data_IF_193917084391
#
_entry.id   IF_193917084391
#
_cell.length_a   1.000
_cell.length_b   1.000
_cell.length_c   1.000
_cell.angle_alpha   90.00
_cell.angle_beta   90.00
_cell.angle_gamma   90.00
#
_symmetry.space_group_name_H-M   'P 1'
#
loop_
_entity.id
_entity.type
_entity.pdbx_description
1 polymer ?
#
# COMPACT_ATOMS: atom_id res chain seq x y z
N UNK A 1 1.43 9.32 -8.85
CA UNK A 1 1.30 9.74 -7.76
C UNK A 1 0.14 10.74 -7.85
N UNK A 2 -0.06 11.29 -6.92
CA UNK A 2 -1.77 11.88 -6.06
C UNK A 2 -1.91 12.14 -4.60
N UNK A 3 -2.65 12.84 -4.63
CA UNK A 3 -3.32 12.77 -3.12
C UNK A 3 -3.69 11.49 -2.30
N UNK A 4 -3.39 11.68 -1.15
CA UNK A 4 -3.70 10.06 -0.59
C UNK A 4 -4.99 10.00 0.46
N UNK A 5 -5.50 11.27 1.06
CA UNK A 5 -7.11 11.37 1.47
C UNK A 5 -7.95 11.45 0.09
N UNK A 6 -7.64 11.78 -0.65
CA UNK A 6 -8.82 11.75 -2.36
C UNK A 6 -8.96 10.13 -2.60
N UNK A 7 -7.48 9.78 -3.08
CA UNK A 7 -6.95 8.41 -3.44
C UNK A 7 -7.60 7.15 -1.83
N UNK A 8 -8.10 7.78 -1.48
CA UNK A 8 -8.59 6.74 0.07
C UNK A 8 -9.95 6.83 0.23
N UNK A 9 -10.68 8.12 -0.30
CA UNK A 9 -11.99 8.30 -0.61
C UNK A 9 -12.51 7.96 -1.52
N UNK A 10 -11.67 7.31 -3.06
CA UNK A 10 -11.97 6.40 -4.16
C UNK A 10 -11.71 5.44 -3.97
N UNK A 11 -12.12 4.54 -2.62
CA UNK A 11 -12.20 3.25 -2.75
C UNK A 11 -13.60 2.69 -2.56
N UNK A 12 -13.93 2.16 -3.42
CA UNK A 12 -15.51 1.49 -3.24
C UNK A 12 -15.54 0.14 -3.34
N UNK A 13 -14.36 -0.75 -3.13
CA UNK A 13 -14.46 -2.05 -3.16
C UNK A 13 -13.53 -2.92 -2.96
N UNK A 14 -13.70 -4.05 -2.05
CA UNK A 14 -12.48 -5.21 -0.98
C UNK A 14 -12.69 -6.29 -1.57
N UNK A 15 -11.97 -7.18 -2.13
CA UNK A 15 -11.50 -8.52 -1.44
C UNK A 15 -11.84 -8.84 -0.26
N UNK A 16 -12.53 -10.43 -0.34
CA UNK A 16 -12.36 -11.39 1.06
C UNK A 16 -10.78 -11.98 0.84
N UNK A 17 -10.24 -12.01 -0.03
CA UNK A 17 -8.75 -12.57 -0.39
C UNK A 17 -8.00 -11.45 0.76
N UNK A 18 -6.59 -12.08 1.14
CA UNK A 18 -6.49 -10.84 2.29
C UNK A 18 -4.66 -11.46 1.27
N UNK A 19 -3.88 -10.67 1.17
CA UNK A 19 -2.01 -11.16 1.07
C UNK A 19 -1.56 -10.51 2.00
N UNK A 20 -0.37 -10.64 2.46
CA UNK A 20 0.90 -10.84 3.18
C UNK A 20 2.26 -10.23 3.23
N UNK A 21 2.99 -9.57 2.06
CA UNK A 21 4.07 -10.11 2.12
C UNK A 21 4.99 -9.31 2.85
N UNK A 22 6.64 -10.09 3.55
CA UNK A 22 7.16 -9.26 4.04
C UNK A 22 8.26 -10.37 3.14
N UNK A 23 9.46 -9.53 3.25
CA UNK A 23 11.06 -9.82 2.84
C UNK A 23 11.82 -9.08 3.49
N UNK A 24 13.06 -10.42 4.33
CA UNK A 24 13.91 -9.79 4.95
C UNK A 24 14.87 -8.59 4.73
N UNK A 25 15.24 -8.44 3.35
CA UNK A 25 16.18 -7.86 2.45
C UNK A 25 15.02 -6.72 1.69
N UNK A 26 13.81 -6.69 1.88
CA UNK A 26 12.64 -5.26 1.47
C UNK A 26 12.52 -4.49 2.47
N UNK A 27 13.08 -3.01 2.54
CA UNK A 27 12.60 -2.51 4.19
C UNK A 27 12.27 -1.16 3.81
N UNK A 28 11.63 -0.57 5.14
CA UNK A 28 11.23 0.72 5.07
C UNK A 28 12.28 1.44 5.75
N UNK A 29 12.37 2.72 5.11
CA UNK A 29 13.73 3.84 5.74
C UNK A 29 12.84 4.81 6.62
N UNK A 30 13.06 4.62 7.70
CA UNK A 30 12.81 6.04 8.84
C UNK A 30 13.58 7.39 9.17
N UNK A 31 14.02 8.30 8.77
CA UNK A 31 15.16 9.42 9.19
C UNK A 31 16.30 8.14 8.32
N UNK A 32 17.39 8.40 9.46
CA UNK A 32 18.59 7.47 9.76
C UNK A 32 18.48 6.16 9.77
N UNK A 33 17.01 5.61 9.66
CA UNK A 33 16.96 4.00 10.08
C UNK A 33 16.44 3.54 8.42
N UNK A 34 17.37 2.34 8.54
CA UNK A 34 17.32 1.26 7.23
C UNK A 34 18.15 0.49 7.13
N UNK A 35 18.16 -0.83 6.60
CA UNK A 35 16.50 -1.52 6.33
C UNK A 35 15.63 -1.42 7.11
N UNK A 36 14.49 -1.10 7.92
CA UNK A 36 13.61 -1.36 8.93
C UNK A 36 12.96 -3.04 8.43
N UNK A 37 12.67 -3.74 9.55
CA UNK A 37 12.01 -4.94 8.82
C UNK A 37 10.40 -4.60 9.00
N UNK A 38 9.71 -4.74 8.37
CA UNK A 38 8.43 -4.69 8.11
C UNK A 38 7.97 -5.34 6.91
N UNK A 39 6.46 -5.39 7.18
CA UNK A 39 5.51 -5.97 6.46
C UNK A 39 4.40 -5.34 5.29
N UNK A 40 3.81 -5.78 4.36
CA UNK A 40 2.69 -4.63 3.78
C UNK A 40 2.02 -5.91 3.10
N UNK A 41 0.87 -5.58 3.11
CA UNK A 41 -0.55 -5.96 2.54
C UNK A 41 -1.72 -6.07 2.68
N UNK A 42 -2.70 -6.42 2.12
CA UNK A 42 -4.02 -5.92 2.20
C UNK A 42 -4.91 -6.60 1.58
N UNK A 43 -6.23 -6.89 1.71
CA UNK A 43 -7.38 -6.91 -0.06
C UNK A 43 -6.44 -6.94 -0.86
N UNK A 44 -7.44 -7.20 -2.05
CA UNK A 44 -7.41 -6.30 -3.36
C UNK A 44 -8.51 -5.01 -3.14
N UNK A 45 -7.91 -4.40 -3.88
CA UNK A 45 -8.54 -2.88 -3.71
C UNK A 45 -9.14 -2.12 -4.32
N UNK A 46 -10.18 -2.21 -4.85
CA UNK A 46 -10.87 -1.10 -6.44
C UNK A 46 -10.72 -0.02 -5.71
N UNK A 47 -10.35 1.33 -6.64
CA UNK A 47 -10.23 2.83 -6.47
C UNK A 47 -10.78 2.98 -7.89
N UNK A 48 -11.93 3.92 -7.74
CA UNK A 48 -12.19 3.80 -8.50
C UNK A 48 -11.76 5.24 -9.72
N UNK A 49 -11.46 6.18 -8.96
CA UNK A 49 -10.60 7.18 -9.86
C UNK A 49 -8.94 6.81 -9.80
N UNK A 50 -7.95 7.09 -10.69
CA UNK A 50 -6.57 7.04 -9.93
C UNK A 50 -6.08 7.52 -11.48
N UNK A 51 -5.17 8.55 -11.22
CA UNK A 51 -4.44 9.22 -12.65
C UNK A 51 -3.36 8.03 -12.75
N UNK A 52 -3.45 7.72 -14.09
CA UNK A 52 -2.13 6.50 -14.75
C UNK A 52 -1.55 7.49 -15.78
N UNK A 53 -0.30 7.70 -15.57
CA UNK A 53 0.66 8.52 -16.27
C UNK A 53 1.64 7.44 -17.06
#
# INVERSE_FOLDING_TARGET
>A
TGDLFTTLAEIDGLSDRLELYHAFFSGCGKWEQAPLPVAFGGPYVRVRNLLVY
#
